data_IF_616379512985
#
_entry.id   IF_616379512985
#
_cell.length_a   1.000
_cell.length_b   1.000
_cell.length_c   1.000
_cell.angle_alpha   90.00
_cell.angle_beta   90.00
_cell.angle_gamma   90.00
#
_symmetry.space_group_name_H-M   'P 1'
#
loop_
_entity.id
_entity.type
_entity.pdbx_description
1 polymer ?
#
# COMPACT_ATOMS: atom_id res chain seq x y z
N UNK A 1 20.45 -18.08 -18.93
CA UNK A 1 19.27 -17.60 -17.24
C UNK A 1 19.55 -16.28 -17.56
N UNK A 2 20.24 -15.32 -18.15
CA UNK A 2 20.10 -13.80 -18.09
C UNK A 2 18.90 -13.40 -19.30
N UNK A 3 17.37 -13.94 -19.51
CA UNK A 3 16.60 -13.35 -20.27
C UNK A 3 15.37 -12.74 -19.40
N UNK A 4 15.43 -12.68 -18.30
CA UNK A 4 14.35 -12.10 -17.45
C UNK A 4 14.78 -10.45 -17.64
N UNK A 5 16.03 -9.71 -17.63
CA UNK A 5 16.00 -8.49 -17.40
C UNK A 5 15.83 -7.23 -18.49
N UNK A 6 16.38 -8.05 -19.43
CA UNK A 6 15.79 -7.02 -20.98
C UNK A 6 14.06 -7.08 -20.84
N UNK A 7 13.58 -8.68 -20.60
CA UNK A 7 12.44 -8.19 -20.49
C UNK A 7 11.89 -7.46 -19.46
N UNK A 8 12.39 -7.55 -18.34
CA UNK A 8 11.71 -6.49 -17.14
C UNK A 8 11.86 -5.07 -17.53
N UNK A 9 12.62 -4.63 -17.65
CA UNK A 9 12.42 -2.86 -18.83
C UNK A 9 11.75 -2.92 -19.74
N UNK A 10 11.26 -3.90 -20.58
CA UNK A 10 10.43 -3.56 -21.95
C UNK A 10 8.83 -4.64 -21.43
N UNK A 11 8.86 -5.07 -20.55
CA UNK A 11 7.87 -6.16 -20.66
C UNK A 11 7.12 -6.09 -19.73
N UNK A 12 7.73 -4.96 -18.56
CA UNK A 12 6.83 -4.61 -17.38
C UNK A 12 5.70 -4.00 -17.49
N UNK A 13 5.66 -2.88 -18.57
CA UNK A 13 4.97 -1.77 -18.97
C UNK A 13 3.47 -2.60 -20.03
N UNK A 14 4.57 -3.19 -20.74
CA UNK A 14 3.25 -3.60 -21.59
C UNK A 14 2.27 -5.15 -21.38
N UNK A 15 3.14 -6.17 -20.82
CA UNK A 15 2.50 -7.43 -20.43
C UNK A 15 2.02 -6.88 -19.13
N UNK A 16 2.43 -6.03 -18.04
CA UNK A 16 1.63 -6.21 -17.17
C UNK A 16 0.16 -5.57 -17.27
N UNK A 17 -0.03 -4.69 -17.77
CA UNK A 17 -0.84 -3.56 -18.53
C UNK A 17 -1.61 -4.99 -19.41
N UNK A 18 -1.64 -5.66 -20.06
CA UNK A 18 -2.27 -6.36 -20.77
C UNK A 18 -2.51 -8.05 -19.86
N UNK A 19 -1.73 -8.07 -18.75
CA UNK A 19 -2.01 -8.86 -17.59
C UNK A 19 -3.42 -8.23 -16.60
N UNK A 20 -2.83 -7.20 -16.25
CA UNK A 20 -3.91 -6.75 -15.65
C UNK A 20 -5.72 -6.35 -16.25
N UNK A 21 -5.70 -6.42 -17.74
CA UNK A 21 -6.43 -6.15 -18.26
C UNK A 21 -7.46 -7.64 -18.59
N UNK A 22 -6.56 -8.80 -17.83
CA UNK A 22 -7.16 -10.10 -18.29
C UNK A 22 -7.72 -10.85 -17.08
N UNK A 23 -7.12 -10.40 -15.44
CA UNK A 23 -6.98 -11.04 -14.55
C UNK A 23 -8.48 -10.74 -13.77
N UNK A 24 -8.70 -11.46 -13.49
CA UNK A 24 -10.30 -11.47 -12.38
C UNK A 24 -9.94 -11.04 -11.06
N UNK A 25 -8.65 -11.09 -10.70
CA UNK A 25 -7.79 -10.18 -9.53
C UNK A 25 -6.74 -10.12 -9.55
N UNK A 26 -6.99 -8.30 -10.08
CA UNK A 26 -5.29 -8.10 -10.54
C UNK A 26 -4.57 -7.53 -9.34
N UNK A 27 -5.31 -8.03 -8.29
CA UNK A 27 -4.65 -7.49 -6.76
C UNK A 27 -3.58 -8.83 -6.11
N UNK A 28 -4.00 -9.91 -6.31
CA UNK A 28 -3.62 -10.93 -5.97
C UNK A 28 -2.60 -11.01 -7.02
N UNK A 29 -2.75 -11.04 -8.65
CA UNK A 29 -1.59 -11.05 -9.46
C UNK A 29 -0.82 -10.24 -8.99
N UNK A 30 -0.20 -8.52 -8.95
CA UNK A 30 0.58 -8.11 -8.84
C UNK A 30 1.22 -7.73 -7.13
N UNK A 31 0.19 -8.85 -6.23
CA UNK A 31 1.33 -9.70 -5.12
C UNK A 31 2.04 -10.37 -5.67
N UNK A 32 1.70 -11.68 -6.77
CA UNK A 32 2.62 -12.87 -6.97
C UNK A 32 3.63 -11.99 -7.51
N UNK A 33 3.68 -11.24 -8.03
CA UNK A 33 4.45 -10.51 -9.21
C UNK A 33 5.76 -9.85 -8.31
N UNK A 34 5.18 -9.06 -7.00
CA UNK A 34 6.26 -8.75 -6.19
C UNK A 34 7.27 -10.11 -5.45
N UNK A 35 6.24 -10.93 -4.95
CA UNK A 35 7.15 -12.07 -4.33
C UNK A 35 7.91 -13.23 -5.55
N UNK A 36 7.63 -12.86 -6.38
CA UNK A 36 8.72 -13.70 -7.74
C UNK A 36 9.74 -12.80 -7.91
N UNK A 37 9.22 -11.47 -8.07
CA UNK A 37 10.59 -10.25 -8.32
C UNK A 37 11.94 -10.26 -6.59
N UNK A 38 11.06 -10.29 -5.78
CA UNK A 38 11.77 -10.72 -3.92
C UNK A 38 12.58 -12.11 -4.39
N UNK A 39 12.00 -13.18 -4.86
CA UNK A 39 12.68 -14.59 -4.74
C UNK A 39 13.85 -14.29 -5.83
N UNK A 40 13.34 -13.72 -6.84
CA UNK A 40 14.82 -13.55 -8.13
C UNK A 40 16.07 -12.78 -7.36
N UNK A 41 15.33 -11.37 -6.80
CA UNK A 41 16.26 -10.45 -6.11
C UNK A 41 17.64 -11.59 -5.15
N UNK A 42 16.07 -12.34 -4.08
CA UNK A 42 17.24 -13.30 -3.20
C UNK A 42 18.46 -14.36 -4.04
N UNK A 43 18.11 -14.91 -5.29
CA UNK A 43 19.10 -15.88 -5.85
C UNK A 43 20.26 -15.21 -6.73
N UNK A 44 19.68 -14.19 -7.07
CA UNK A 44 20.40 -12.96 -7.47
C UNK A 44 21.54 -12.66 -6.29
N UNK A 45 21.06 -12.71 -5.56
CA UNK A 45 22.47 -11.94 -3.90
C UNK A 45 23.20 -13.23 -3.36
N UNK A 46 22.36 -14.49 -3.52
CA UNK A 46 23.69 -15.31 -3.33
C UNK A 46 24.26 -15.63 -4.29
N UNK A 47 24.29 -15.07 -5.58
CA UNK A 47 25.29 -15.56 -6.06
C UNK A 47 25.77 -14.37 -6.43
N UNK A 48 26.00 -12.88 -6.04
CA UNK A 48 26.61 -11.94 -6.30
C UNK A 48 27.80 -12.32 -4.91
N UNK A 49 26.94 -12.96 -3.72
CA UNK A 49 27.74 -13.68 -2.44
C UNK A 49 28.58 -14.42 -2.74
N UNK A 50 28.20 -15.25 -3.97
CA UNK A 50 29.23 -16.21 -4.30
C UNK A 50 30.56 -15.55 -5.12
N UNK A 51 30.30 -15.15 -6.08
CA UNK A 51 31.27 -14.08 -6.67
C UNK A 51 32.08 -13.32 -5.74
N UNK A 52 31.73 -12.53 -4.66
CA UNK A 52 32.54 -12.08 -3.70
C UNK A 52 33.64 -12.59 -3.38
N UNK A 53 32.77 -14.39 -2.83
CA UNK A 53 33.75 -15.42 -2.12
C UNK A 53 34.56 -15.15 -2.86
N UNK A 54 34.39 -15.65 -4.01
CA UNK A 54 36.07 -16.30 -5.37
C UNK A 54 36.44 -14.92 -5.19
N UNK A 55 36.64 -14.06 -5.75
CA UNK A 55 37.49 -12.64 -5.32
C UNK A 55 38.27 -12.70 -4.46
N UNK A 56 37.34 -12.54 -3.00
CA UNK A 56 38.34 -13.16 -1.81
C UNK A 56 39.07 -13.94 -1.84
N UNK A 57 38.90 -14.71 -2.28
CA UNK A 57 39.76 -16.46 -2.32
C UNK A 57 40.93 -16.10 -3.31
N UNK A 58 40.54 -15.55 -4.15
CA UNK A 58 41.68 -15.24 -4.90
C UNK A 58 43.00 -13.90 -5.09
N UNK A 59 42.15 -12.93 -4.00
CA UNK A 59 42.62 -11.93 -3.32
C UNK A 59 43.78 -12.58 -2.58
N UNK A 60 43.44 -13.48 -1.75
CA UNK A 60 44.38 -14.55 -0.54
C UNK A 60 45.13 -15.48 -1.20
N UNK A 61 45.09 -15.87 -2.06
CA UNK A 61 46.27 -16.43 -3.51
C UNK A 61 47.31 -15.86 -3.48
N UNK A 62 46.98 -14.47 -4.35
CA UNK A 62 47.22 -13.75 -4.51
C UNK A 62 48.85 -12.83 -4.10
N UNK A 63 48.19 -13.09 -2.43
CA UNK A 63 48.76 -12.24 -0.84
C UNK A 63 49.16 -12.90 -1.04
N UNK A 64 49.55 -14.24 -0.57
CA UNK A 64 50.27 -15.78 -0.16
C UNK A 64 51.48 -15.65 -1.27
N UNK A 65 51.06 -15.33 -2.70
CA UNK A 65 52.24 -15.62 -4.14
C UNK A 65 53.03 -14.64 -3.86
N UNK A 66 52.56 -13.21 -3.41
CA UNK A 66 53.34 -12.11 -3.93
C UNK A 66 54.52 -12.16 -2.38
N UNK A 67 53.83 -12.48 -1.37
CA UNK A 67 54.48 -13.00 0.20
C UNK A 67 55.66 -13.71 -0.63
N UNK A 68 55.41 -15.15 -0.94
CA UNK A 68 56.65 -16.22 -1.54
C UNK A 68 57.49 -15.32 -2.21
N UNK A 69 57.13 -14.49 -3.49
CA UNK A 69 58.26 -13.70 -4.02
C UNK A 69 59.15 -12.38 -3.25
N UNK A 70 58.42 -12.27 -2.31
CA UNK A 70 59.51 -11.21 -1.13
C UNK A 70 60.14 -12.09 -0.55
N UNK A 71 59.99 -13.29 0.02
CA UNK A 71 60.57 -14.17 0.75
C UNK A 71 61.80 -14.94 0.04
N UNK A 72 61.74 -14.63 -1.63
CA UNK A 72 62.76 -15.54 -2.29
C UNK A 72 63.72 -14.22 -2.41
N UNK A 73 63.43 -12.95 -2.40
CA UNK A 73 64.16 -12.02 -2.84
C UNK A 73 64.93 -11.60 -1.93
N UNK A 74 64.26 -11.61 -0.13
CA UNK A 74 65.23 -11.87 0.80
C UNK A 74 66.49 -12.68 0.83
N UNK A 75 66.17 -14.33 0.50
CA UNK A 75 67.13 -15.09 0.65
C UNK A 75 67.51 -15.44 -0.34
N UNK A 76 67.18 -14.77 -1.37
CA UNK A 76 68.41 -14.18 -2.87
C UNK A 76 69.67 -13.42 -2.26
N UNK A 77 69.56 -12.20 -1.72
CA UNK A 77 69.80 -11.04 -0.67
C UNK A 77 71.16 -12.10 0.21
N UNK A 78 70.59 -12.95 1.10
CA UNK A 78 71.22 -13.65 1.97
C UNK A 78 72.32 -14.34 1.45
N UNK A 79 71.61 -15.38 0.56
CA UNK A 79 72.56 -16.19 -0.62
C UNK A 79 73.56 -15.54 -0.37
N UNK A 80 73.68 -13.89 -1.47
CA UNK A 80 74.54 -13.22 -2.46
C UNK A 80 75.42 -12.58 -0.69
N UNK A 81 75.28 -12.34 0.16
CA UNK A 81 75.71 -12.01 1.82
C UNK A 81 76.89 -13.13 1.91
N UNK A 82 76.36 -14.37 1.75
CA UNK A 82 77.03 -15.63 2.10
C UNK A 82 78.22 -16.06 1.04
N UNK A 83 78.24 -14.96 -0.20
CA UNK A 83 79.08 -15.02 -1.41
C UNK A 83 78.62 -16.49 -2.13
N UNK A 84 77.63 -16.72 -1.69
CA UNK A 84 77.27 -17.90 -2.60
C UNK A 84 76.29 -17.61 -4.09
N UNK A 85 77.66 -17.21 -5.24
CA UNK A 85 76.32 -16.61 -6.43
C UNK A 85 75.30 -17.42 -7.01
N UNK A 86 75.90 -18.78 -7.25
CA UNK A 86 75.08 -19.90 -7.59
C UNK A 86 73.70 -20.28 -6.91
N UNK A 87 73.62 -20.43 -5.86
CA UNK A 87 72.18 -20.19 -5.10
C UNK A 87 71.56 -19.05 -4.97
N UNK A 88 72.31 -17.96 -4.92
CA UNK A 88 71.17 -16.65 -5.52
C UNK A 88 70.71 -17.11 -6.59
N UNK A 89 71.30 -17.08 -7.80
CA UNK A 89 70.78 -17.23 -8.81
C UNK A 89 69.57 -18.00 -9.07
N UNK A 90 69.76 -19.26 -8.56
CA UNK A 90 68.75 -20.27 -8.51
C UNK A 90 67.51 -20.03 -7.87
N UNK A 91 67.58 -18.88 -6.56
CA UNK A 91 66.89 -18.39 -5.67
C UNK A 91 66.39 -17.42 -6.77
N UNK A 92 66.81 -16.57 -7.34
CA UNK A 92 66.06 -16.20 -8.37
C UNK A 92 65.52 -16.34 -9.42
N UNK A 93 65.77 -17.40 -9.84
CA UNK A 93 64.99 -17.97 -11.03
C UNK A 93 63.99 -18.91 -10.19
N UNK A 94 63.93 -19.53 -9.37
CA UNK A 94 62.16 -19.53 -8.55
C UNK A 94 61.43 -18.56 -8.56
N UNK A 95 62.44 -17.24 -7.63
CA UNK A 95 61.44 -15.83 -7.66
C UNK A 95 60.72 -15.66 -9.14
N UNK A 96 61.70 -15.50 -10.08
CA UNK A 96 60.97 -15.17 -11.10
C UNK A 96 59.62 -16.25 -11.42
N UNK A 97 59.85 -17.50 -11.32
CA UNK A 97 58.76 -18.44 -11.80
C UNK A 97 57.39 -17.88 -10.64
N UNK A 98 57.47 -18.02 -9.51
CA UNK A 98 56.80 -17.36 -8.73
C UNK A 98 55.93 -15.88 -8.72
N UNK A 99 56.80 -15.43 -9.22
CA UNK A 99 56.41 -13.68 -9.76
C UNK A 99 55.46 -13.77 -11.04
N UNK A 100 55.41 -14.72 -11.96
CA UNK A 100 54.81 -14.94 -13.43
C UNK A 100 53.23 -15.11 -12.35
N UNK A 101 53.91 -16.59 -11.81
CA UNK A 101 52.65 -17.16 -10.94
C UNK A 101 51.41 -15.88 -10.45
N UNK A 102 51.95 -15.48 -9.59
CA UNK A 102 51.22 -13.98 -8.89
C UNK A 102 50.97 -12.69 -9.57
N UNK A 103 52.10 -12.56 -10.69
CA UNK A 103 51.13 -11.38 -11.91
C UNK A 103 49.93 -11.85 -12.87
N UNK A 104 49.62 -13.56 -12.54
CA UNK A 104 48.26 -14.21 -13.59
C UNK A 104 47.51 -13.96 -12.33
N UNK A 105 47.81 -14.32 -11.17
CA UNK A 105 46.55 -14.49 -10.12
C UNK A 105 46.33 -12.58 -9.83
N UNK A 106 47.52 -12.14 -9.88
CA UNK A 106 46.46 -10.29 -9.97
C UNK A 106 45.59 -10.10 -11.08
N UNK A 107 45.76 -10.40 -12.44
CA UNK A 107 44.90 -10.22 -13.27
C UNK A 107 43.67 -11.41 -13.28
N UNK A 108 43.51 -12.03 -12.20
CA UNK A 108 42.04 -12.84 -12.17
C UNK A 108 41.25 -12.19 -10.76
N UNK A 109 42.40 -11.64 -10.02
CA UNK A 109 41.57 -10.76 -8.81
C UNK A 109 41.31 -9.48 -9.66
N UNK A 110 41.72 -8.86 -10.58
CA UNK A 110 41.51 -7.63 -11.01
C UNK A 110 39.92 -8.10 -12.00
N UNK A 111 39.96 -9.21 -12.87
CA UNK A 111 38.40 -9.34 -13.33
C UNK A 111 38.01 -9.74 -12.49
N UNK A 112 37.88 -10.57 -11.40
CA UNK A 112 37.23 -10.60 -10.53
C UNK A 112 36.11 -9.91 -9.53
N UNK A 113 37.12 -8.63 -9.66
CA UNK A 113 36.60 -7.59 -8.70
C UNK A 113 36.00 -6.62 -9.52
N UNK A 114 36.12 -6.08 -10.60
CA UNK A 114 35.30 -6.05 -11.72
C UNK A 114 34.14 -6.76 -11.64
N UNK A 115 34.27 -7.39 -11.88
CA UNK A 115 32.78 -8.68 -12.07
C UNK A 115 31.79 -8.24 -10.49
N UNK A 116 32.65 -8.73 -9.59
CA UNK A 116 31.89 -8.42 -8.20
C UNK A 116 31.02 -6.97 -8.03
N UNK A 117 31.39 -5.99 -8.77
CA UNK A 117 31.27 -4.73 -8.47
C UNK A 117 30.19 -4.71 -9.71
N UNK A 118 29.96 -4.81 -10.75
CA UNK A 118 29.49 -5.01 -11.83
C UNK A 118 27.88 -5.70 -11.32
N UNK A 119 27.51 -6.47 -10.99
CA UNK A 119 26.84 -7.48 -10.17
C UNK A 119 26.24 -6.70 -9.01
N UNK A 120 27.20 -6.59 -8.22
CA UNK A 120 26.78 -5.53 -6.98
C UNK A 120 25.84 -4.51 -7.32
N UNK A 121 26.24 -3.43 -8.45
CA UNK A 121 25.51 -2.28 -9.01
C UNK A 121 24.16 -2.78 -9.74
N UNK A 122 24.08 -4.29 -10.25
CA UNK A 122 22.86 -4.79 -11.01
C UNK A 122 21.40 -5.13 -9.88
N UNK A 123 22.39 -5.80 -8.44
CA UNK A 123 21.87 -6.32 -8.02
C UNK A 123 20.60 -4.79 -6.80
N UNK A 124 21.66 -3.40 -7.12
CA UNK A 124 21.27 -2.67 -5.99
C UNK A 124 19.64 -1.96 -7.00
N UNK A 125 20.31 -2.10 -8.71
CA UNK A 125 18.99 -1.70 -9.41
C UNK A 125 18.19 -2.48 -9.65
N UNK A 126 18.15 -3.87 -8.95
CA UNK A 126 17.08 -4.60 -8.84
C UNK A 126 15.97 -4.21 -7.51
N UNK A 127 17.03 -3.65 -6.37
CA UNK A 127 16.40 -3.68 -5.38
C UNK A 127 15.62 -2.53 -5.36
N UNK A 128 16.41 -1.22 -6.02
CA UNK A 128 15.23 -0.44 -6.69
C UNK A 128 14.29 -0.37 -7.68
N UNK A 129 14.54 -1.39 -8.54
CA UNK A 129 13.00 -1.38 -9.14
C UNK A 129 11.86 -2.42 -8.34
N UNK A 130 12.15 -3.28 -7.72
CA UNK A 130 11.20 -3.74 -6.36
C UNK A 130 10.70 -2.61 -5.79
N UNK A 131 11.39 -1.73 -4.74
CA UNK A 131 10.81 -0.43 -4.27
C UNK A 131 9.53 -0.11 -4.97
N UNK A 132 9.75 0.80 -6.59
CA UNK A 132 8.92 0.97 -7.30
C UNK A 132 7.87 0.31 -7.58
N UNK A 133 7.97 -0.97 -7.82
CA UNK A 133 6.97 -1.85 -8.04
C UNK A 133 5.90 -1.95 -6.76
N UNK A 134 6.52 -2.24 -6.00
CA UNK A 134 5.76 -2.26 -4.47
C UNK A 134 4.97 -0.52 -4.38
N UNK A 135 5.41 0.54 -5.09
CA UNK A 135 4.77 1.76 -4.59
C UNK A 135 3.48 1.99 -5.57
N UNK A 136 4.11 1.22 -6.87
CA UNK A 136 2.84 1.23 -7.68
C UNK A 136 1.92 0.11 -7.57
N UNK A 137 2.60 -0.81 -6.83
CA UNK A 137 1.37 -1.92 -6.26
C UNK A 137 0.16 -1.29 -5.08
N UNK A 138 0.78 -0.41 -4.64
CA UNK A 138 -0.19 0.25 -3.29
C UNK A 138 -0.63 1.31 -3.65
N UNK A 139 -0.38 2.23 -5.18
CA UNK A 139 -1.10 2.99 -5.78
C UNK A 139 -2.39 2.33 -6.22
N UNK A 140 -1.97 0.97 -7.25
CA UNK A 140 -2.99 0.72 -8.12
C UNK A 140 -4.38 0.44 -7.06
N UNK A 141 -3.97 -0.36 -6.13
CA UNK A 141 -4.67 -1.14 -5.00
C UNK A 141 -5.58 -0.14 -4.26
N UNK A 142 -5.16 1.25 -3.73
CA UNK A 142 -5.76 2.14 -3.56
C UNK A 142 -6.98 2.78 -4.66
N UNK A 143 -6.48 2.91 -5.92
CA UNK A 143 -6.90 3.51 -7.04
C UNK A 143 -8.18 2.36 -7.30
N UNK A 144 -7.70 0.95 -7.38
CA UNK A 144 -8.66 -0.30 -7.28
C UNK A 144 -10.43 -0.19 -6.21
N UNK A 145 -10.07 0.24 -4.90
CA UNK A 145 -10.69 0.15 -3.97
C UNK A 145 -11.62 1.60 -3.96
N UNK A 146 -10.71 2.54 -3.90
CA UNK A 146 -11.68 3.71 -4.83
C UNK A 146 -12.72 3.52 -5.64
N UNK A 147 -12.69 2.68 -6.69
CA UNK A 147 -13.26 2.59 -8.16
C UNK A 147 -14.15 1.68 -7.76
N UNK A 148 -14.17 0.50 -6.58
CA UNK A 148 -15.42 -0.22 -6.28
C UNK A 148 -15.99 -0.02 -5.27
N UNK A 149 -15.39 1.32 -4.21
CA UNK A 149 -16.22 2.27 -3.54
C UNK A 149 -16.76 3.21 -4.48
N UNK A 150 -17.14 3.84 -5.44
CA UNK A 150 -17.01 4.68 -6.10
C UNK A 150 -18.37 3.74 -6.75
N UNK A 151 -18.23 2.74 -7.14
CA UNK A 151 -19.05 1.73 -7.90
C UNK A 151 -20.10 1.08 -7.37
N UNK A 152 -19.78 0.94 -5.71
CA UNK A 152 -20.90 0.80 -4.51
C UNK A 152 -22.03 1.73 -4.91
N UNK A 153 -21.38 2.75 -4.55
CA UNK A 153 -22.23 4.47 -4.16
C UNK A 153 -22.92 4.29 -5.27
N UNK A 154 -22.30 4.11 -6.98
CA UNK A 154 -23.20 4.77 -8.22
C UNK A 154 -24.27 3.43 -8.30
N UNK A 155 -24.16 2.28 -8.06
CA UNK A 155 -24.96 0.98 -7.70
C UNK A 155 -25.97 1.19 -7.03
N UNK A 156 -25.80 1.94 -5.66
CA UNK A 156 -26.37 2.05 -4.06
C UNK A 156 -27.37 3.49 -4.21
N UNK A 157 -27.20 4.31 -5.24
CA UNK A 157 -27.65 5.70 -5.48
C UNK A 157 -28.47 5.07 -7.13
N UNK A 158 -28.21 4.19 -7.95
CA UNK A 158 -29.01 3.73 -8.70
C UNK A 158 -30.15 2.88 -8.59
N UNK A 159 -29.76 2.42 -7.31
CA UNK A 159 -30.85 1.03 -6.44
C UNK A 159 -31.54 1.88 -6.08
N UNK A 160 -31.52 3.22 -5.08
CA UNK A 160 -32.43 4.09 -4.90
C UNK A 160 -32.76 4.87 -6.41
N UNK A 161 -33.29 4.69 -7.29
CA UNK A 161 -33.84 4.94 -8.43
C UNK A 161 -35.08 4.68 -8.29
N UNK A 162 -36.27 5.50 -8.06
CA UNK A 162 -37.44 5.53 -8.65
C UNK A 162 -38.43 5.18 -7.01
N UNK A 163 -37.91 3.80 -6.35
CA UNK A 163 -38.73 2.87 -4.99
C UNK A 163 -38.47 3.83 -4.01
N UNK A 164 -38.01 4.65 -3.68
CA UNK A 164 -37.53 5.51 -2.18
C UNK A 164 -38.30 7.17 -2.30
N UNK A 165 -38.06 7.88 -3.35
CA UNK A 165 -39.00 8.67 -3.39
C UNK A 165 -40.12 8.42 -3.69
N UNK A 166 -41.06 7.87 -4.20
CA UNK A 166 -42.33 7.16 -4.64
C UNK A 166 -42.66 6.44 -3.37
N UNK A 167 -41.76 6.46 -2.22
CA UNK A 167 -42.49 5.59 -0.89
C UNK A 167 -42.60 7.06 -0.50
N UNK A 168 -41.58 8.15 -0.10
CA UNK A 168 -41.53 9.35 0.42
C UNK A 168 -42.52 10.04 0.03
N UNK A 169 -43.34 10.50 -1.44
CA UNK A 169 -44.78 10.94 -2.03
C UNK A 169 -45.52 10.03 -1.40
N UNK A 170 -45.60 8.99 -1.29
CA UNK A 170 -46.61 7.85 -0.96
C UNK A 170 -46.83 8.45 0.77
N UNK A 171 -45.73 8.82 1.42
CA UNK A 171 -46.15 8.83 2.72
C UNK A 171 -46.58 10.09 3.23
N UNK A 172 -45.92 11.51 1.98
CA UNK A 172 -46.40 12.59 2.03
C UNK A 172 -48.13 12.75 1.87
N UNK A 173 -48.52 11.68 0.61
CA UNK A 173 -49.90 11.81 0.29
C UNK A 173 -50.60 11.04 1.12
N UNK A 174 -50.31 10.23 2.11
CA UNK A 174 -50.61 9.95 3.44
C UNK A 174 -51.39 10.98 4.15
N UNK A 175 -49.95 11.54 4.73
CA UNK A 175 -50.15 12.56 5.69
C UNK A 175 -50.93 13.38 5.14
N UNK A 176 -51.32 14.24 4.29
CA UNK A 176 -51.97 15.05 3.41
C UNK A 176 -53.48 14.76 3.67
N UNK A 177 -53.83 13.19 3.18
CA UNK A 177 -55.14 12.16 3.56
C UNK A 177 -55.70 12.57 4.94
N UNK A 178 -54.78 12.30 5.56
CA UNK A 178 -54.95 12.24 7.22
C UNK A 178 -55.21 13.68 8.05
N UNK A 179 -54.58 14.44 7.41
CA UNK A 179 -54.65 16.13 8.10
C UNK A 179 -56.07 16.34 6.97
N UNK A 180 -56.26 16.01 6.04
CA UNK A 180 -57.79 16.55 5.49
C UNK A 180 -59.08 15.50 6.24
N UNK A 181 -58.47 14.31 6.59
CA UNK A 181 -59.83 13.51 7.26
C UNK A 181 -59.83 14.20 8.52
N UNK A 182 -58.75 14.63 9.42
CA UNK A 182 -58.64 15.69 10.75
C UNK A 182 -59.31 17.11 10.44
N UNK A 183 -59.17 17.44 9.64
CA UNK A 183 -59.97 18.76 8.69
C UNK A 183 -61.35 18.66 8.37
N UNK A 184 -61.72 17.77 8.03
CA UNK A 184 -63.36 17.58 7.99
C UNK A 184 -63.47 16.89 8.71
N UNK A 185 -63.09 15.87 9.70
CA UNK A 185 -64.12 15.44 11.01
C UNK A 185 -64.18 16.86 11.87
N UNK A 186 -63.19 17.92 12.15
CA UNK A 186 -63.24 19.03 12.93
C UNK A 186 -64.42 19.75 12.18
N UNK A 187 -64.51 20.11 10.90
CA UNK A 187 -65.18 20.34 9.85
C UNK A 187 -66.87 20.00 10.00
N UNK A 188 -66.78 18.30 10.79
CA UNK A 188 -68.18 17.60 10.90
C UNK A 188 -68.43 17.76 11.93
N UNK A 189 -67.43 18.15 13.45
CA UNK A 189 -67.57 18.00 14.67
C UNK A 189 -68.27 19.75 14.67
N UNK A 190 -68.12 20.76 14.11
CA UNK A 190 -68.47 21.77 13.93
C UNK A 190 -70.18 21.93 12.96
N UNK A 191 -70.13 21.32 11.92
CA UNK A 191 -71.59 21.14 11.27
C UNK A 191 -71.92 19.98 11.90
N UNK A 192 -71.97 19.29 12.83
CA UNK A 192 -72.69 18.40 13.82
C UNK A 192 -72.86 18.82 15.07
N UNK A 193 -72.93 20.22 15.30
CA UNK A 193 -73.45 20.97 16.66
C UNK A 193 -74.53 20.92 16.35
N UNK A 194 -75.04 19.72 17.04
CA UNK A 194 -76.93 19.96 17.27
C UNK A 194 -77.58 20.89 17.87
N UNK A 195 -78.39 21.24 18.10
CA UNK A 195 -79.18 22.74 18.90
C UNK A 195 -79.67 21.96 20.41
N UNK A 196 -78.45 20.64 20.61
CA UNK A 196 -78.55 20.18 22.14
C UNK A 196 -77.51 20.70 22.84
N UNK A 197 -76.18 20.77 22.22
CA UNK A 197 -75.14 20.91 21.98
C UNK A 197 -75.12 22.86 22.69
N UNK A 198 -75.85 23.84 21.63
CA UNK A 198 -75.73 25.09 21.60
C UNK A 198 -76.81 25.26 23.23
N UNK A 199 -78.09 24.41 23.67
CA UNK A 199 -78.68 24.44 24.70
C UNK A 199 -78.04 24.28 25.83
N UNK A 200 -76.83 22.90 25.85
CA UNK A 200 -76.10 22.78 27.28
C UNK A 200 -75.39 23.98 27.47
N UNK A 201 -74.87 24.48 26.53
CA UNK A 201 -74.04 25.81 26.95
C UNK A 201 -74.49 27.18 27.52
N UNK A 202 -75.96 27.31 27.22
CA UNK A 202 -77.16 28.21 27.80
C UNK A 202 -77.19 27.68 29.28
N UNK A 203 -77.45 26.04 29.50
CA UNK A 203 -77.40 25.73 31.34
C UNK A 203 -76.20 25.69 31.77
N UNK A 204 -75.11 25.87 31.33
CA UNK A 204 -73.54 26.40 32.29
C UNK A 204 -73.30 27.65 32.52
N UNK A 205 -74.22 28.51 32.15
CA UNK A 205 -73.95 30.30 32.22
C UNK A 205 -74.88 30.65 33.41
N UNK A 206 -75.65 29.78 34.64
CA UNK A 206 -75.82 30.49 35.52
C UNK A 206 -75.31 30.70 36.98
N UNK A 207 -73.78 29.94 36.89
CA UNK A 207 -73.36 30.12 38.81
C UNK A 207 -71.99 31.18 38.44
N UNK A 208 -71.67 31.69 37.11
CA UNK A 208 -71.14 32.91 37.78
C UNK A 208 -71.79 34.55 37.96
N UNK A 209 -72.97 34.84 37.43
CA UNK A 209 -73.53 35.57 37.76
C UNK A 209 -74.19 35.61 39.14
N UNK A 210 -75.04 34.31 39.65
CA UNK A 210 -74.85 34.33 41.05
C UNK A 210 -73.87 34.50 42.17
N UNK A 211 -72.97 34.00 42.39
CA UNK A 211 -71.60 34.23 42.52
C UNK A 211 -71.36 35.66 42.62
N UNK A 212 -71.42 36.50 41.61
CA UNK A 212 -71.04 37.65 41.32
C UNK A 212 -71.70 38.72 42.53
N UNK A 213 -73.26 37.86 42.22
CA UNK A 213 -74.79 38.53 42.98
C UNK A 213 -74.28 38.88 45.04
N UNK A 214 -73.66 37.41 45.15
CA UNK A 214 -73.82 37.38 46.40
C UNK A 214 -72.12 38.15 47.22
N UNK A 215 -71.55 37.96 46.34
CA UNK A 215 -70.46 38.98 46.46
C UNK A 215 -71.12 40.38 46.57
N UNK A 216 -71.41 41.09 45.85
CA UNK A 216 -71.73 42.68 46.02
C UNK A 216 -73.03 42.48 46.82
N UNK A 217 -73.50 41.55 47.40
CA UNK A 217 -74.41 41.86 48.63
C UNK A 217 -73.61 41.84 49.97
N UNK A 218 -72.21 41.03 50.01
CA UNK A 218 -71.56 41.11 50.63
C UNK A 218 -70.88 42.56 51.11
N UNK A 219 -70.88 43.32 49.70
CA UNK A 219 -70.38 44.34 49.73
C UNK A 219 -71.27 45.85 50.38
N UNK A 220 -72.26 45.54 49.97
CA UNK A 220 -73.31 46.86 50.59
C UNK A 220 -74.00 46.00 51.77
N UNK A 221 -73.69 44.96 52.64
CA UNK A 221 -74.36 44.92 54.22
C UNK A 221 -72.76 45.21 54.88
N UNK A 222 -72.15 45.70 55.01
CA UNK A 222 -70.89 46.13 55.93
C UNK A 222 -70.32 47.53 55.59
N UNK A 223 -71.37 48.18 55.45
CA UNK A 223 -71.67 49.94 56.25
C UNK A 223 -72.47 50.14 56.59
#
# INVERSE_FOLDING_TARGET
MFRFFNRVRTVVSSELNALLNKAEDPGKMLDQFILDMEKDIAEVEAAVAKQIANEKLLSKQYTEAAELVAKREEQAVTALESGDESLARRVLEDKNKQKSHADSLKQAVDEAAKLSEELKDKLREMKDELREMNMKKDSLKARSESAKARAKVNRTMSGIGTGAKSGFDRMEEKVIRHEAEVEASEELRSANKTLDDELAALDTKSSVDDELAALKAKLNNKN
#
